data_IF_420059969513
#
_entry.id   IF_420059969513
#
_cell.length_a   1.000
_cell.length_b   1.000
_cell.length_c   1.000
_cell.angle_alpha   90.00
_cell.angle_beta   90.00
_cell.angle_gamma   90.00
#
_symmetry.space_group_name_H-M   'P 1'
#
loop_
_entity.id
_entity.type
_entity.pdbx_description
1 polymer ?
#
# COMPACT_ATOMS: atom_id res chain seq x y z
N UNK A 1 -6.92 19.65 11.00
CA UNK A 1 -5.94 18.48 10.89
C UNK A 1 -5.93 18.48 9.53
N UNK A 2 -4.72 18.10 9.09
CA UNK A 2 -4.41 18.02 7.85
C UNK A 2 -4.93 16.87 7.49
N UNK A 3 -5.58 16.76 6.72
CA UNK A 3 -6.21 15.82 5.78
C UNK A 3 -5.46 14.71 5.11
N UNK A 4 -5.34 13.31 5.98
CA UNK A 4 -4.19 12.29 5.51
C UNK A 4 -3.75 12.40 4.08
N UNK A 5 -3.61 12.70 3.51
CA UNK A 5 -2.95 12.73 2.02
C UNK A 5 -4.10 12.64 0.76
N UNK A 6 -5.70 13.46 1.11
CA UNK A 6 -6.21 12.96 0.21
C UNK A 6 -7.53 11.93 0.71
N UNK A 7 -6.88 11.05 1.80
CA UNK A 7 -7.79 9.95 1.96
C UNK A 7 -8.77 10.34 3.44
N UNK A 8 -10.30 9.78 3.23
CA UNK A 8 -11.00 9.84 4.71
C UNK A 8 -10.90 9.31 6.39
N UNK A 9 -9.57 8.00 6.15
CA UNK A 9 -9.23 7.56 7.14
C UNK A 9 -7.48 7.47 6.95
N UNK A 10 -6.58 7.32 8.11
CA UNK A 10 -5.48 7.03 8.46
C UNK A 10 -5.12 5.40 7.92
N UNK A 11 -5.91 4.54 8.07
CA UNK A 11 -5.48 3.34 7.50
C UNK A 11 -6.27 3.52 6.00
N UNK A 12 -6.97 3.58 5.29
CA UNK A 12 -6.96 4.08 4.04
C UNK A 12 -5.57 4.47 3.53
N UNK A 13 -5.12 5.51 4.22
CA UNK A 13 -3.64 5.99 3.75
C UNK A 13 -2.74 4.77 3.82
N UNK A 14 -2.49 4.58 5.01
CA UNK A 14 -1.57 3.43 5.27
C UNK A 14 -1.62 2.05 4.51
N UNK A 15 -2.59 1.77 4.20
CA UNK A 15 -2.71 0.69 3.20
C UNK A 15 -2.28 1.01 1.95
N UNK A 16 -2.06 2.17 1.52
CA UNK A 16 -2.81 3.12 0.33
C UNK A 16 -0.28 3.14 -0.13
N UNK A 17 -0.03 3.69 1.14
CA UNK A 17 1.37 3.77 1.12
C UNK A 17 2.61 2.22 0.96
N UNK A 18 1.15 1.42 1.89
CA UNK A 18 1.80 -0.04 1.31
C UNK A 18 1.70 -0.93 0.04
N UNK A 19 0.89 -0.72 -0.80
CA UNK A 19 0.55 -0.62 -2.26
C UNK A 19 1.36 -0.14 -3.04
N UNK A 20 1.47 1.25 -3.07
CA UNK A 20 2.82 2.05 -3.62
C UNK A 20 4.02 1.24 -3.20
N UNK A 21 4.69 1.49 -1.87
CA UNK A 21 5.60 0.63 -1.99
C UNK A 21 6.22 -0.67 -2.69
N UNK A 22 4.84 -1.28 -2.35
CA UNK A 22 4.96 -2.95 -3.22
C UNK A 22 4.98 -2.70 -4.53
N UNK A 23 4.16 -1.49 -5.07
CA UNK A 23 4.49 -1.41 -6.59
C UNK A 23 6.23 -0.91 -6.97
N UNK A 24 6.77 -0.21 -6.19
CA UNK A 24 7.94 0.07 -6.24
C UNK A 24 8.94 -1.34 -5.82
N UNK A 25 8.69 -2.30 -5.73
CA UNK A 25 9.51 -3.44 -5.18
C UNK A 25 9.41 -4.29 -6.72
N UNK A 26 8.23 -4.73 -6.64
CA UNK A 26 7.75 -5.10 -7.91
C UNK A 26 8.66 -5.08 -9.56
N UNK A 27 8.40 -3.19 -9.50
CA UNK A 27 9.41 -2.81 -10.36
C UNK A 27 10.81 -2.75 -10.43
N UNK A 28 11.39 -2.57 -9.22
CA UNK A 28 12.44 -3.10 -8.56
C UNK A 28 13.28 -4.00 -9.07
N UNK A 29 12.56 -5.21 -8.58
CA UNK A 29 12.74 -6.79 -8.79
C UNK A 29 12.94 -6.85 -10.13
N UNK A 30 11.94 -6.45 -10.84
CA UNK A 30 12.30 -6.51 -12.40
C UNK A 30 13.61 -6.10 -12.62
N UNK A 31 14.03 -4.50 -12.81
CA UNK A 31 15.03 -4.16 -13.37
C UNK A 31 16.47 -4.88 -12.64
N UNK A 32 16.17 -4.88 -11.52
CA UNK A 32 17.53 -5.69 -10.39
C UNK A 32 18.08 -7.11 -11.75
N UNK A 33 16.77 -7.85 -11.78
CA UNK A 33 16.97 -9.17 -12.41
C UNK A 33 17.46 -8.74 -14.33
N UNK A 34 17.16 -7.85 -14.65
CA UNK A 34 17.21 -7.89 -15.61
C UNK A 34 18.66 -6.84 -16.26
N UNK A 35 19.57 -6.21 -15.37
CA UNK A 35 20.67 -5.63 -15.13
C UNK A 35 21.58 -7.01 -14.58
N UNK A 36 20.83 -8.33 -14.07
CA UNK A 36 21.68 -8.89 -13.29
C UNK A 36 21.83 -10.62 -14.44
N UNK A 37 21.34 -10.30 -15.84
CA UNK A 37 20.94 -10.90 -17.17
C UNK A 37 20.04 -12.55 -15.89
N UNK A 38 19.41 -12.35 -15.40
CA UNK A 38 18.92 -12.90 -14.21
C UNK A 38 17.42 -13.80 -15.06
N UNK A 39 16.97 -14.54 -14.62
CA UNK A 39 15.14 -15.06 -15.74
C UNK A 39 14.16 -14.29 -14.64
N UNK A 40 13.74 -13.87 -14.71
CA UNK A 40 12.54 -13.39 -14.41
C UNK A 40 11.06 -14.65 -14.45
N UNK A 41 10.43 -15.13 -13.98
CA UNK A 41 8.88 -15.51 -15.04
C UNK A 41 8.14 -14.37 -14.48
N UNK A 42 7.99 -14.20 -15.85
CA UNK A 42 7.31 -12.82 -16.10
C UNK A 42 5.98 -13.06 -15.82
N UNK A 43 5.00 -14.17 -16.21
CA UNK A 43 4.00 -14.11 -15.56
C UNK A 43 3.47 -13.82 -14.08
N UNK A 44 4.51 -14.06 -13.53
CA UNK A 44 4.29 -13.91 -11.40
C UNK A 44 4.57 -12.35 -11.60
N UNK A 45 5.58 -11.43 -12.31
CA UNK A 45 5.38 -10.76 -12.48
C UNK A 45 4.16 -9.48 -12.47
N UNK A 46 3.79 -10.03 -14.11
CA UNK A 46 2.30 -9.29 -14.64
C UNK A 46 1.25 -9.91 -13.65
N UNK A 47 0.68 -10.66 -12.98
CA UNK A 47 0.16 -10.94 -11.81
C UNK A 47 0.22 -10.40 -10.98
N UNK A 48 1.35 -10.42 -10.52
CA UNK A 48 1.22 -9.30 -9.01
C UNK A 48 1.36 -7.65 -9.37
N UNK A 49 1.40 -7.35 -10.32
CA UNK A 49 2.03 -6.04 -10.74
C UNK A 49 0.26 -5.74 -10.72
N UNK A 50 -0.46 -5.88 -11.86
CA UNK A 50 -1.75 -5.95 -12.34
C UNK A 50 -2.60 -6.09 -10.99
N UNK A 51 -2.61 -7.46 -9.99
CA UNK A 51 -3.10 -6.88 -8.65
C UNK A 51 -3.10 -6.11 -8.05
N UNK A 52 -1.48 -5.71 -7.72
CA UNK A 52 -1.21 -4.37 -7.18
C UNK A 52 -1.81 -3.18 -7.93
N UNK A 53 -2.00 -2.92 -8.72
CA UNK A 53 -2.82 -1.74 -9.30
C UNK A 53 -3.88 -1.77 -9.19
N UNK A 54 -5.05 -2.95 -9.33
CA UNK A 54 -6.55 -2.91 -9.16
C UNK A 54 -6.62 -2.34 -7.86
N UNK A 55 -5.69 -2.70 -6.74
CA UNK A 55 -5.81 -2.30 -5.31
C UNK A 55 -5.74 -0.99 -5.16
N UNK A 56 -4.62 -0.45 -6.38
CA UNK A 56 -4.56 0.51 -5.94
C UNK A 56 -5.81 1.95 -6.33
N UNK A 57 -5.90 1.42 -7.63
CA UNK A 57 -7.22 2.24 -8.46
C UNK A 57 -8.46 2.32 -7.30
N UNK A 58 -9.00 1.00 -6.76
CA UNK A 58 -9.54 0.78 -5.71
C UNK A 58 -9.98 1.88 -4.14
N UNK A 59 -8.40 2.43 -4.22
CA UNK A 59 -8.43 2.88 -2.95
C UNK A 59 -8.46 4.35 -3.47
N UNK A 60 -7.69 4.56 -4.73
CA UNK A 60 -7.61 6.05 -5.27
C UNK A 60 -8.91 6.68 -6.05
N UNK A 61 -10.11 5.83 -6.19
CA UNK A 61 -11.35 5.84 -6.20
C UNK A 61 -11.75 6.89 -4.79
N UNK A 62 -11.26 6.94 -3.73
CA UNK A 62 -11.58 7.24 -2.33
C UNK A 62 -10.98 8.85 -1.91
N UNK A 63 -9.90 8.86 -2.79
CA UNK A 63 -8.85 9.71 -2.79
C UNK A 63 -9.30 10.79 -3.80
N UNK A 64 -9.68 12.46 -2.87
CA UNK A 64 -9.70 13.11 -3.34
C UNK A 64 -8.55 14.41 -3.33
N UNK A 65 -7.55 14.04 -3.31
CA UNK A 65 -6.61 14.81 -3.27
C UNK A 65 -5.29 13.80 -4.39
N UNK A 66 -4.78 14.56 -4.95
CA UNK A 66 -3.57 14.33 -5.32
C UNK A 66 -2.53 13.97 -5.23
N UNK A 67 -1.35 13.12 -5.59
CA UNK A 67 -1.18 12.48 -6.45
C UNK A 67 -1.87 11.23 -7.03
N UNK A 68 -2.31 10.59 -8.06
CA UNK A 68 -2.98 9.48 -8.68
C UNK A 68 -1.73 8.76 -9.00
N UNK A 69 -1.17 7.76 -8.25
CA UNK A 69 -0.06 7.08 -8.92
C UNK A 69 -0.12 5.85 -9.43
N UNK A 70 -1.76 5.75 -9.95
CA UNK A 70 -2.46 4.68 -10.93
C UNK A 70 -2.22 5.45 -12.37
N UNK A 71 -2.26 6.58 -12.58
CA UNK A 71 -1.96 7.23 -13.80
C UNK A 71 -0.85 7.22 -14.38
N UNK A 72 -0.08 7.36 -13.45
CA UNK A 72 1.72 7.08 -14.01
C UNK A 72 2.18 5.53 -13.93
N UNK A 73 1.23 4.87 -13.37
CA UNK A 73 1.65 3.39 -13.84
C UNK A 73 0.71 2.68 -15.39
N UNK A 74 -0.48 3.48 -15.21
CA UNK A 74 -1.20 2.96 -16.52
C UNK A 74 -0.65 2.59 -18.01
N UNK A 75 0.66 3.03 -18.15
CA UNK A 75 0.85 2.58 -19.06
C UNK A 75 2.00 1.66 -19.94
N UNK A 76 2.40 1.11 -18.44
CA UNK A 76 3.22 0.37 -18.50
C UNK A 76 2.04 -1.52 -18.09
N UNK A 77 0.85 -0.69 -17.81
CA UNK A 77 0.03 -2.07 -17.78
C UNK A 77 -0.86 -2.07 -18.78
N UNK A 78 -1.25 -0.83 -19.84
CA UNK A 78 -1.33 -1.22 -20.94
C UNK A 78 -0.74 -2.54 -21.91
N UNK A 79 0.66 -1.88 -21.65
CA UNK A 79 1.85 -2.76 -22.51
C UNK A 79 1.41 -4.57 -22.09
N UNK A 80 1.09 -4.81 -20.67
CA UNK A 80 1.40 -5.89 -20.50
C UNK A 80 0.21 -6.38 -20.75
N UNK A 81 -1.15 -5.97 -20.47
CA UNK A 81 -2.26 -6.25 -21.09
C UNK A 81 -2.54 -6.71 -22.45
N UNK A 82 -1.81 -5.66 -23.42
CA UNK A 82 -2.08 -5.80 -24.67
C UNK A 82 -1.18 -7.16 -25.00
N UNK A 83 0.34 -8.04 -24.46
CA UNK A 83 0.91 -8.92 -24.52
C UNK A 83 0.09 -9.89 -24.00
N UNK A 84 -0.60 -10.08 -22.82
CA UNK A 84 -1.69 -11.34 -22.79
C UNK A 84 -2.58 -11.93 -23.80
N UNK A 85 -3.10 -10.56 -24.07
CA UNK A 85 -4.80 -10.49 -25.43
C UNK A 85 -3.80 -11.75 -26.72
N UNK A 86 -2.60 -11.12 -27.26
CA UNK A 86 -2.00 -12.10 -28.09
C UNK A 86 -1.77 -13.41 -27.86
N UNK A 87 -1.38 -13.60 -26.35
CA UNK A 87 -1.16 -15.66 -26.28
C UNK A 87 -2.34 -16.11 -25.73
N UNK A 88 -3.11 -17.36 -26.20
CA UNK A 88 -4.19 -17.78 -25.80
C UNK A 88 -4.59 -18.66 -24.86
N UNK A 89 -2.97 -18.78 -24.09
CA UNK A 89 -2.53 -20.20 -23.56
C UNK A 89 -2.92 -20.16 -22.18
N UNK A 90 -3.80 -19.20 -21.32
CA UNK A 90 -3.90 -18.91 -19.82
C UNK A 90 -5.64 -18.80 -19.65
N UNK A 91 -6.08 -19.84 -18.46
CA UNK A 91 -7.31 -19.97 -18.02
C UNK A 91 -8.36 -18.51 -17.78
N UNK A 92 -9.21 -19.01 -18.50
CA UNK A 92 -9.64 -17.61 -19.23
C UNK A 92 -10.78 -16.97 -18.01
N UNK A 93 -10.96 -17.73 -16.62
CA UNK A 93 -11.58 -16.78 -15.41
C UNK A 93 -10.72 -15.87 -14.60
N UNK A 94 -10.12 -15.32 -14.95
CA UNK A 94 -9.67 -14.41 -13.74
C UNK A 94 -9.41 -13.04 -14.06
N UNK A 95 -9.46 -12.60 -15.87
CA UNK A 95 -9.16 -11.32 -15.73
C UNK A 95 -9.85 -10.43 -17.37
N UNK A 96 -11.46 -10.50 -16.98
CA UNK A 96 -11.84 -9.99 -18.26
C UNK A 96 -11.86 -8.36 -18.01
N UNK A 97 -11.56 -7.89 -18.57
CA UNK A 97 -11.03 -6.63 -19.16
C UNK A 97 -12.49 -5.41 -19.29
N UNK A 98 -13.52 -6.02 -19.80
CA UNK A 98 -14.64 -5.29 -19.54
C UNK A 98 -14.99 -5.22 -18.56
N UNK A 99 -15.26 -5.62 -17.29
CA UNK A 99 -15.43 -5.60 -15.85
C UNK A 99 -14.74 -4.25 -15.28
N UNK A 100 -13.48 -4.20 -15.63
CA UNK A 100 -12.68 -3.31 -15.37
C UNK A 100 -13.19 -1.97 -15.98
N UNK A 101 -13.49 -1.93 -17.42
CA UNK A 101 -13.89 -0.20 -17.45
C UNK A 101 -14.80 -0.35 -17.43
N UNK A 102 -16.24 -1.35 -16.64
CA UNK A 102 -17.35 -0.99 -16.48
C UNK A 102 -17.70 -0.55 -14.34
N UNK A 103 -16.31 -1.59 -13.85
CA UNK A 103 -16.45 -0.40 -12.56
C UNK A 103 -16.16 0.65 -12.41
N UNK A 104 -15.37 1.17 -13.45
CA UNK A 104 -14.64 2.62 -14.08
C UNK A 104 -15.99 3.53 -14.05
N UNK A 105 -17.18 3.35 -14.97
CA UNK A 105 -17.73 4.00 -15.37
C UNK A 105 -19.77 3.74 -14.27
N UNK A 106 -19.12 2.72 -13.13
CA UNK A 106 -19.95 2.69 -12.23
C UNK A 106 -19.76 4.01 -10.84
N UNK A 107 -18.66 4.06 -10.71
CA UNK A 107 -18.19 5.17 -9.39
C UNK A 107 -18.67 6.56 -9.08
N UNK A 108 -19.31 7.12 -10.31
CA UNK A 108 -20.13 8.51 -10.29
C UNK A 108 -21.34 8.10 -9.14
N UNK A 109 -21.86 7.56 -9.19
CA UNK A 109 -23.25 7.49 -8.84
C UNK A 109 -23.40 7.21 -7.05
N UNK A 110 -22.74 7.97 -6.38
CA UNK A 110 -22.77 7.81 -4.69
C UNK A 110 -24.03 9.15 -4.84
N UNK A 111 -25.41 8.21 -4.75
CA UNK A 111 -26.30 8.98 -3.95
C UNK A 111 -26.05 9.39 -2.35
N UNK A 112 -25.94 10.38 -1.94
CA UNK A 112 -26.11 10.81 -0.56
C UNK A 112 -27.26 10.77 -0.41
N UNK A 113 -27.93 9.19 0.41
CA UNK A 113 -28.69 9.42 0.86
C UNK A 113 -29.06 10.35 2.38
N UNK A 114 -29.10 11.62 2.01
CA UNK A 114 -29.78 12.87 3.24
C UNK A 114 -30.67 11.92 4.07
N UNK A 115 -30.67 11.54 4.68
CA UNK A 115 -31.61 11.19 5.97
C UNK A 115 -32.22 11.84 7.58
N UNK A 116 -31.91 13.25 7.35
CA UNK A 116 -31.93 13.96 8.39
C UNK A 116 -33.31 13.84 8.73
N UNK A 117 -33.72 13.02 9.90
CA UNK A 117 -34.86 13.06 10.94
C UNK A 117 -34.46 13.92 12.13
N UNK A 118 -34.80 14.41 12.43
CA UNK A 118 -34.59 15.37 14.16
C UNK A 118 -35.44 14.67 14.63
N UNK A 119 -34.73 14.46 16.24
CA UNK A 119 -35.43 14.25 16.87
C UNK A 119 -34.07 15.04 18.31
N UNK A 120 -34.81 16.30 18.98
CA UNK A 120 -34.60 17.01 19.96
C UNK A 120 -34.63 15.94 21.29
N UNK A 121 -33.28 16.16 22.11
CA UNK A 121 -33.48 16.47 23.73
C UNK A 121 -32.37 16.29 24.39
N UNK A 122 -31.73 17.28 24.89
CA UNK A 122 -30.58 17.51 25.86
C UNK A 122 -31.54 17.04 27.54
N UNK A 123 -31.13 16.50 28.62
CA UNK A 123 -30.14 18.01 29.33
C UNK A 123 -28.81 16.78 29.55
N UNK A 124 -27.45 17.66 29.82
CA UNK A 124 -26.52 17.86 30.74
C UNK A 124 -27.42 17.75 32.38
N UNK A 125 -26.66 17.96 33.55
CA UNK A 125 -25.06 17.34 33.63
C UNK A 125 -25.71 16.67 35.54
N UNK A 126 -23.80 15.64 35.51
CA UNK A 126 -23.69 16.06 36.72
C UNK A 126 -21.72 14.94 36.57
N UNK A 127 -21.07 16.28 37.40
CA UNK A 127 -20.06 15.28 37.21
C UNK A 127 -19.67 14.71 39.16
N UNK A 128 -19.34 13.15 39.68
CA UNK A 128 -18.63 13.28 40.60
C UNK A 128 -17.12 13.59 40.59
N UNK A 129 -16.85 14.26 41.16
CA UNK A 129 -15.43 14.59 41.94
C UNK A 129 -15.25 13.51 42.66
N UNK A 130 -14.05 13.20 42.59
CA UNK A 130 -13.16 12.24 43.58
C UNK A 130 -11.97 11.40 43.68
N UNK A 131 -10.87 11.81 44.30
CA UNK A 131 -9.61 11.32 44.10
C UNK A 131 -8.99 10.90 43.39
N UNK A 132 -7.57 11.30 42.59
CA UNK A 132 -6.42 10.95 42.81
C UNK A 132 -6.23 9.60 43.93
N UNK A 133 -5.45 9.13 42.96
CA UNK A 133 -4.72 8.12 43.71
C UNK A 133 -3.28 8.14 42.53
N UNK A 134 -2.26 8.14 43.33
CA UNK A 134 -0.79 8.56 42.81
C UNK A 134 -0.51 7.33 42.66
N UNK A 135 -0.39 6.10 42.17
CA UNK A 135 0.16 4.66 42.41
C UNK A 135 2.00 4.99 41.84
N UNK A 136 2.41 5.32 42.70
CA UNK A 136 3.96 5.15 42.53
C UNK A 136 4.79 3.74 41.82
N UNK A 137 5.21 3.99 40.99
CA UNK A 137 5.75 3.02 39.89
C UNK A 137 7.22 2.88 40.26
N UNK A 138 8.04 2.03 41.11
CA UNK A 138 9.01 2.07 41.28
C UNK A 138 9.94 1.82 40.02
N UNK A 139 10.43 2.63 39.36
CA UNK A 139 11.83 2.58 38.17
C UNK A 139 12.82 1.69 38.56
N UNK A 140 12.81 0.07 38.34
CA UNK A 140 14.28 -0.37 38.62
C UNK A 140 15.08 -0.16 37.17
N UNK A 141 16.18 0.32 37.32
CA UNK A 141 17.54 0.22 36.43
C UNK A 141 17.52 -0.92 35.63
N UNK A 142 17.52 -1.17 34.77
CA UNK A 142 17.91 -1.73 33.63
C UNK A 142 19.03 -1.81 33.67
N UNK A 143 19.92 -3.18 34.13
CA UNK A 143 21.53 -3.12 33.86
C UNK A 143 21.81 -3.35 32.02
N UNK A 144 22.29 -1.98 31.53
CA UNK A 144 22.78 -1.98 30.07
C UNK A 144 24.11 -3.10 30.23
N UNK A 145 24.40 -4.18 29.99
CA UNK A 145 25.47 -5.08 29.77
C UNK A 145 25.33 -5.50 28.58
N UNK A 146 26.31 -4.23 27.50
CA UNK A 146 26.81 -4.04 26.61
C UNK A 146 27.55 -5.12 26.10
N UNK A 147 28.10 -6.15 25.99
CA UNK A 147 29.11 -7.21 25.46
C UNK A 147 29.46 -6.60 24.36
N UNK A 148 30.54 -6.11 23.80
CA UNK A 148 31.68 -5.69 23.23
C UNK A 148 31.36 -7.53 22.18
N UNK A 149 30.97 -7.64 21.38
CA UNK A 149 31.43 -8.55 20.04
C UNK A 149 31.68 -8.07 18.88
N UNK A 150 32.62 -7.98 19.29
CA UNK A 150 33.83 -7.58 17.91
C UNK A 150 33.59 -8.40 16.93
N UNK A 151 33.15 -7.93 15.26
CA UNK A 151 33.52 -8.85 14.28
C UNK A 151 34.45 -7.50 13.39
N UNK A 152 35.70 -8.52 13.69
CA UNK A 152 36.91 -7.84 12.61
C UNK A 152 36.00 -9.03 11.61
N UNK A 153 35.92 -8.17 10.23
CA UNK A 153 36.39 -8.51 8.98
C UNK A 153 36.70 -8.15 7.93
N UNK A 154 37.89 -9.18 7.30
CA UNK A 154 38.91 -8.93 6.82
C UNK A 154 38.89 -8.31 6.02
N UNK A 155 39.73 -7.18 5.27
CA UNK A 155 40.04 -6.66 4.12
C UNK A 155 40.80 -7.91 3.31
N UNK A 156 40.03 -8.32 2.35
CA UNK A 156 40.46 -9.17 0.93
C UNK A 156 40.82 -8.36 -0.28
N UNK A 157 41.86 -8.05 -0.78
CA UNK A 157 42.36 -7.43 -1.63
C UNK A 157 42.91 -8.36 -2.70
N UNK A 158 42.32 -8.47 -3.81
CA UNK A 158 43.03 -8.50 -5.48
C UNK A 158 43.76 -9.62 -5.30
N UNK A 159 43.57 -10.75 -6.94
CA UNK A 159 43.87 -9.73 -7.66
C UNK A 159 43.63 -10.66 -9.18
N UNK A 160 43.30 -9.87 -10.56
CA UNK A 160 43.23 -10.10 -11.77
C UNK A 160 43.87 -11.58 -12.06
N UNK A 161 43.45 -12.29 -13.12
CA UNK A 161 44.36 -13.21 -14.28
C UNK A 161 42.71 -13.71 -14.93
N UNK A 162 42.76 -13.52 -16.18
CA UNK A 162 43.55 -14.05 -17.26
C UNK A 162 43.25 -12.83 -18.67
#
# INVERSE_FOLDING_TARGET
>A
MSIYSGFGTRQQETAYNALVENTIKILQGKVVSNLKEESINENLFKMQLLKNYEMLIKLEAHKYLLPRFSDSIKDLIKVIVKDQIMSPETPSDFWDLKTFESMRKNSSSTRFIGGITDRSSTPTPTLPIVKSMTKSRNLTPVKNQRSEAGFLFARLKNPSNT
#
